data_IF_517095986154
#
_entry.id   IF_517095986154
#
_cell.length_a   1.000
_cell.length_b   1.000
_cell.length_c   1.000
_cell.angle_alpha   90.00
_cell.angle_beta   90.00
_cell.angle_gamma   90.00
#
_symmetry.space_group_name_H-M   'P 1'
#
loop_
_entity.id
_entity.type
_entity.pdbx_description
1 polymer ?
#
# COMPACT_ATOMS: atom_id res chain seq x y z
N UNK A 1 -24.24 -62.90 8.16
CA UNK A 1 -24.44 -61.24 8.36
C UNK A 1 -23.01 -60.86 9.60
N UNK A 2 -22.41 -60.12 9.23
CA UNK A 2 -22.63 -58.86 8.80
C UNK A 2 -21.14 -58.32 8.05
N UNK A 3 -21.22 -57.80 6.81
CA UNK A 3 -19.97 -57.02 5.78
C UNK A 3 -20.81 -55.60 6.82
N UNK A 4 -19.85 -55.00 7.60
CA UNK A 4 -20.29 -53.52 7.62
C UNK A 4 -19.20 -52.48 8.61
N UNK A 5 -18.04 -53.04 8.43
CA UNK A 5 -17.46 -51.96 9.30
C UNK A 5 -15.97 -51.64 8.01
N UNK A 6 -15.86 -51.64 7.01
CA UNK A 6 -14.99 -51.46 6.11
C UNK A 6 -15.18 -50.05 5.61
N UNK A 7 -16.58 -49.31 5.90
CA UNK A 7 -16.89 -47.79 4.81
C UNK A 7 -17.01 -46.91 5.45
N UNK A 8 -16.14 -46.60 6.47
CA UNK A 8 -16.41 -45.54 7.94
C UNK A 8 -15.59 -44.88 7.58
N UNK A 9 -13.87 -45.33 6.71
CA UNK A 9 -12.58 -44.52 6.58
C UNK A 9 -12.46 -43.70 4.83
N UNK A 10 -13.68 -44.38 4.09
CA UNK A 10 -13.91 -43.74 2.06
C UNK A 10 -14.26 -42.83 2.39
N UNK A 11 -14.81 -41.71 2.97
CA UNK A 11 -15.86 -41.01 3.03
C UNK A 11 -15.58 -39.44 3.77
N UNK A 12 -13.86 -39.32 4.04
CA UNK A 12 -13.42 -38.34 4.03
C UNK A 12 -12.74 -37.34 3.32
N UNK A 13 -13.38 -37.00 1.77
CA UNK A 13 -12.87 -36.61 0.84
C UNK A 13 -13.83 -35.48 0.87
N UNK A 14 -14.89 -34.76 1.47
CA UNK A 14 -15.44 -33.28 1.70
C UNK A 14 -15.53 -32.16 3.25
N UNK A 15 -14.80 -32.73 3.83
CA UNK A 15 -14.87 -31.48 4.82
C UNK A 15 -13.24 -30.78 4.37
N UNK A 16 -12.35 -30.93 3.67
CA UNK A 16 -11.69 -30.14 3.16
C UNK A 16 -11.49 -29.21 1.42
N UNK A 17 -12.41 -28.92 1.52
CA UNK A 17 -12.70 -28.46 0.62
C UNK A 17 -12.14 -26.72 0.45
N UNK A 18 -11.66 -26.55 1.84
CA UNK A 18 -11.33 -24.86 1.96
C UNK A 18 -9.82 -25.87 1.96
N UNK A 19 -9.21 -25.28 0.89
CA UNK A 19 -7.56 -25.21 1.39
C UNK A 19 -7.12 -24.79 2.23
N UNK A 20 -5.73 -24.73 2.52
CA UNK A 20 -5.45 -23.77 3.39
C UNK A 20 -5.21 -22.68 3.35
N UNK A 21 -5.78 -21.71 4.14
CA UNK A 21 -6.20 -20.20 3.72
C UNK A 21 -4.93 -19.28 3.18
N UNK A 22 -4.63 -18.58 2.47
CA UNK A 22 -3.47 -17.84 2.73
C UNK A 22 -3.12 -16.91 3.43
N UNK A 23 -2.04 -17.20 4.57
CA UNK A 23 -1.95 -16.57 5.21
C UNK A 23 -1.43 -15.01 5.02
N UNK A 24 -2.70 -14.15 5.42
CA UNK A 24 -2.16 -12.64 4.76
C UNK A 24 -1.06 -12.31 5.78
N UNK A 25 -0.72 -12.89 6.59
CA UNK A 25 0.52 -12.88 7.64
C UNK A 25 1.92 -13.03 7.32
N UNK A 26 1.82 -13.48 5.81
CA UNK A 26 2.71 -13.27 5.31
C UNK A 26 3.44 -11.99 4.78
N UNK A 27 2.50 -11.29 4.27
CA UNK A 27 3.03 -9.64 4.11
C UNK A 27 2.97 -9.01 5.71
N UNK A 28 3.01 -9.98 6.48
CA UNK A 28 3.18 -9.15 7.69
C UNK A 28 3.95 -9.66 8.87
N UNK A 29 5.76 -9.60 8.46
CA UNK A 29 6.73 -10.41 9.16
C UNK A 29 6.87 -10.18 10.56
N UNK A 30 6.33 -9.14 11.40
CA UNK A 30 6.11 -8.98 12.42
C UNK A 30 4.40 -8.69 13.38
N UNK A 31 4.74 -8.96 14.19
CA UNK A 31 3.65 -9.16 14.89
C UNK A 31 2.33 -9.79 15.86
N UNK A 32 2.18 -10.17 17.25
CA UNK A 32 1.34 -10.38 17.69
C UNK A 32 0.19 -9.17 18.44
N UNK A 33 -1.08 -9.97 18.86
CA UNK A 33 -2.17 -9.50 19.57
C UNK A 33 -3.52 -8.55 18.61
N UNK A 34 -4.62 -9.33 18.47
CA UNK A 34 -5.49 -9.14 17.78
C UNK A 34 -6.32 -7.77 18.60
N UNK A 35 -5.76 -6.58 18.70
CA UNK A 35 -6.78 -5.54 18.66
C UNK A 35 -6.81 -4.74 17.84
N UNK A 36 -7.31 -3.58 17.40
CA UNK A 36 -7.55 -2.89 16.06
C UNK A 36 -6.39 -2.13 15.60
N UNK A 37 -5.59 -2.14 16.28
CA UNK A 37 -3.94 -1.84 15.91
C UNK A 37 -3.47 -2.84 14.82
N UNK A 38 -4.20 -4.03 14.55
CA UNK A 38 -3.75 -5.31 13.42
C UNK A 38 -4.09 -4.48 11.85
N UNK A 39 -5.38 -4.35 12.21
CA UNK A 39 -5.89 -3.65 10.38
C UNK A 39 -4.59 -2.48 10.00
N UNK A 40 -4.33 -1.90 11.02
CA UNK A 40 -3.40 -0.35 10.40
C UNK A 40 -2.08 -1.30 10.13
N UNK A 41 -1.58 -1.81 10.92
CA UNK A 41 -0.20 -2.03 10.57
C UNK A 41 -0.27 -2.88 9.52
N UNK A 42 -1.24 -3.93 9.14
CA UNK A 42 -1.28 -4.52 8.00
C UNK A 42 -1.44 -3.90 6.90
N UNK A 43 -2.42 -2.95 6.76
CA UNK A 43 -2.61 -2.30 5.59
C UNK A 43 -0.98 -1.17 5.47
N UNK A 44 -0.88 -0.87 6.23
CA UNK A 44 0.55 0.23 6.13
C UNK A 44 1.61 -0.66 5.41
N UNK A 45 1.75 -2.05 5.89
CA UNK A 45 2.75 -3.24 5.36
C UNK A 45 2.59 -3.18 4.31
N UNK A 46 0.94 -3.69 3.56
CA UNK A 46 0.83 -3.72 2.26
C UNK A 46 1.01 -2.49 1.39
N UNK A 47 0.64 -1.40 1.79
CA UNK A 47 0.30 -0.30 0.87
C UNK A 47 2.14 0.10 0.92
N UNK A 48 2.78 -0.10 1.73
CA UNK A 48 4.57 -0.48 1.58
C UNK A 48 4.74 -1.18 0.67
N UNK A 49 4.29 -2.15 0.56
CA UNK A 49 4.83 -3.54 -0.12
C UNK A 49 4.59 -3.03 -1.52
N UNK A 50 3.31 -2.28 -1.95
CA UNK A 50 2.91 -1.91 -2.82
C UNK A 50 3.69 -0.44 -3.52
N UNK A 51 4.24 0.28 -2.87
CA UNK A 51 5.06 1.41 -2.78
C UNK A 51 6.58 0.51 -3.26
N UNK A 52 6.75 0.20 -2.68
CA UNK A 52 8.44 -0.93 -2.98
C UNK A 52 8.43 -1.37 -4.77
N UNK A 53 6.88 -2.66 -4.85
CA UNK A 53 6.99 -3.04 -6.13
C UNK A 53 6.97 -1.68 -6.94
N UNK A 54 6.17 -1.04 -6.76
CA UNK A 54 5.64 0.42 -7.45
C UNK A 54 6.74 1.40 -8.00
N UNK A 55 7.76 1.53 -6.70
CA UNK A 55 8.82 2.49 -6.81
C UNK A 55 9.80 2.65 -7.73
N UNK A 56 9.99 1.63 -8.79
CA UNK A 56 10.67 1.23 -9.69
C UNK A 56 9.66 1.92 -11.41
N UNK A 57 8.22 2.08 -11.23
CA UNK A 57 7.42 2.30 -11.97
C UNK A 57 7.33 4.11 -11.07
N UNK A 58 7.46 4.56 -9.88
CA UNK A 58 7.06 4.94 -9.35
C UNK A 58 8.46 6.35 -9.52
N UNK A 59 9.13 5.99 -9.96
CA UNK A 59 10.50 6.89 -9.60
C UNK A 59 10.21 7.66 -11.30
N UNK A 60 9.62 6.69 -12.21
CA UNK A 60 10.04 7.11 -13.97
C UNK A 60 9.17 8.31 -13.88
N UNK A 61 10.23 9.81 -14.79
CA UNK A 61 10.14 10.74 -14.71
C UNK A 61 8.19 10.77 -15.12
N UNK A 62 7.87 10.09 -15.81
CA UNK A 62 6.06 10.05 -16.35
C UNK A 62 5.36 9.80 -15.44
N UNK A 63 5.43 8.93 -14.58
CA UNK A 63 4.28 8.93 -13.16
C UNK A 63 3.81 9.59 -12.55
N UNK A 64 2.87 9.87 -12.21
CA UNK A 64 1.74 10.48 -11.94
C UNK A 64 2.38 10.83 -10.41
N UNK A 65 2.61 9.70 -9.63
CA UNK A 65 3.14 9.20 -8.17
C UNK A 65 4.34 10.18 -8.02
N UNK A 66 5.57 9.91 -9.20
CA UNK A 66 6.61 10.89 -9.33
C UNK A 66 6.40 12.70 -9.04
N UNK A 67 5.33 12.79 -10.17
CA UNK A 67 5.15 14.30 -9.77
C UNK A 67 4.51 15.02 -8.62
N UNK A 68 3.56 13.98 -7.86
CA UNK A 68 3.26 13.93 -6.48
C UNK A 68 4.72 13.93 -5.72
N UNK A 69 5.34 13.35 -5.18
CA UNK A 69 6.58 13.08 -4.49
C UNK A 69 7.04 14.66 -4.68
N UNK A 70 7.41 15.13 -5.92
CA UNK A 70 7.65 16.20 -5.94
C UNK A 70 6.94 18.02 -4.90
N UNK A 71 5.74 17.66 -4.74
CA UNK A 71 4.66 18.25 -4.18
C UNK A 71 4.66 18.32 -2.42
N UNK A 72 5.32 17.54 -1.77
CA UNK A 72 5.55 17.15 -0.63
C UNK A 72 5.70 18.42 0.47
N UNK A 73 4.61 18.91 1.49
CA UNK A 73 5.26 19.82 1.83
C UNK A 73 6.15 19.92 2.39
N UNK A 74 6.81 20.55 3.09
CA UNK A 74 8.06 21.19 3.68
C UNK A 74 8.25 20.94 5.25
N UNK A 75 8.92 20.13 5.43
CA UNK A 75 9.25 19.80 7.23
C UNK A 75 9.71 20.63 7.46
N UNK A 76 9.38 21.42 8.80
CA UNK A 76 8.35 21.05 9.37
C UNK A 76 7.45 21.63 8.89
N UNK A 77 6.36 21.16 9.33
CA UNK A 77 4.81 21.58 8.88
C UNK A 77 5.22 23.57 8.85
N UNK A 78 4.58 24.54 8.36
CA UNK A 78 4.66 25.68 8.57
C UNK A 78 3.74 26.46 8.60
N UNK A 79 3.03 27.37 9.14
CA UNK A 79 2.31 28.44 8.55
C UNK A 79 2.49 29.32 7.43
N UNK A 80 1.58 30.00 6.83
CA UNK A 80 1.73 30.66 5.63
C UNK A 80 2.36 32.09 6.24
N UNK A 81 2.60 32.49 7.55
CA UNK A 81 2.75 33.47 8.23
C UNK A 81 4.38 33.29 8.27
N UNK A 82 4.59 31.82 8.84
CA UNK A 82 6.37 31.51 9.55
C UNK A 82 6.91 30.83 7.63
N UNK A 83 6.24 30.56 6.49
CA UNK A 83 6.74 30.66 5.10
C UNK A 83 7.18 31.80 4.59
N UNK A 84 6.23 32.73 4.90
CA UNK A 84 6.48 34.44 4.68
C UNK A 84 8.21 35.00 4.99
N UNK A 85 7.79 34.57 6.30
CA UNK A 85 8.92 35.11 7.09
C UNK A 85 10.21 34.85 6.54
N UNK A 86 10.54 33.25 6.75
CA UNK A 86 11.44 32.30 5.92
C UNK A 86 11.77 33.16 4.60
N UNK A 87 11.26 33.28 3.39
CA UNK A 87 11.18 33.65 2.38
C UNK A 87 11.69 35.15 2.34
N UNK A 88 11.34 35.83 3.10
CA UNK A 88 11.42 37.27 3.24
C UNK A 88 13.30 37.22 3.71
N UNK A 89 13.44 36.52 4.54
CA UNK A 89 14.64 36.33 5.53
C UNK A 89 15.49 35.91 4.31
N UNK A 90 15.88 34.86 3.58
CA UNK A 90 16.38 34.01 2.88
C UNK A 90 16.78 35.17 1.89
N UNK A 91 15.80 36.21 1.33
CA UNK A 91 16.08 37.04 0.33
C UNK A 91 17.31 38.65 0.64
N UNK A 92 16.58 39.00 2.00
CA UNK A 92 16.99 39.80 2.85
C UNK A 92 17.81 39.47 4.21
N UNK A 93 18.76 38.93 4.09
CA UNK A 93 19.24 38.91 5.38
C UNK A 93 19.53 39.97 6.06
N UNK A 94 19.43 39.66 7.11
CA UNK A 94 19.64 40.48 8.40
C UNK A 94 18.40 42.34 8.61
N UNK A 95 17.25 41.47 7.45
CA UNK A 95 16.03 42.52 7.32
C UNK A 95 15.14 42.34 8.28
N UNK A 96 14.49 43.20 8.86
CA UNK A 96 13.37 43.69 10.12
C UNK A 96 12.16 42.59 9.49
N UNK A 97 12.44 41.50 10.09
CA UNK A 97 10.92 40.22 9.27
C UNK A 97 9.86 40.82 10.28
N UNK A 98 9.80 41.18 11.35
CA UNK A 98 8.57 41.67 12.15
C UNK A 98 7.88 43.07 11.77
N UNK A 99 8.66 44.03 11.05
CA UNK A 99 8.16 45.17 10.26
C UNK A 99 7.86 44.69 9.19
N UNK A 100 8.45 43.95 8.41
CA UNK A 100 7.91 43.42 7.02
C UNK A 100 6.41 42.59 7.31
N UNK A 101 6.56 41.44 7.80
CA UNK A 101 5.30 40.33 8.46
C UNK A 101 4.10 41.40 8.61
N UNK A 102 4.25 42.72 9.51
CA UNK A 102 3.28 43.70 9.91
C UNK A 102 2.80 44.25 8.88
N UNK A 103 3.83 44.63 8.00
CA UNK A 103 3.00 45.32 6.69
C UNK A 103 2.61 44.44 5.63
N UNK A 104 3.30 43.45 5.64
CA UNK A 104 2.74 42.19 4.52
C UNK A 104 1.37 41.63 4.97
N UNK A 105 0.53 41.39 6.41
CA UNK A 105 -0.47 40.32 7.01
C UNK A 105 -1.43 41.47 7.47
N UNK A 106 -0.74 42.54 8.26
CA UNK A 106 -1.86 43.48 9.12
C UNK A 106 -2.55 44.54 8.50
N UNK A 107 -1.30 45.10 6.84
CA UNK A 107 -1.50 45.96 6.03
C UNK A 107 -2.08 45.82 4.77
N UNK A 108 -1.28 45.00 4.10
CA UNK A 108 -1.32 44.71 2.86
C UNK A 108 -2.74 43.57 2.59
N UNK A 109 -2.49 42.67 3.33
CA UNK A 109 -3.78 41.78 3.29
C UNK A 109 -4.95 42.23 3.76
N UNK A 110 -4.64 43.31 4.54
CA UNK A 110 -5.90 43.74 4.50
C UNK A 110 -6.63 44.99 3.91
N UNK A 111 -6.08 44.82 2.73
CA UNK A 111 -6.40 46.20 1.40
C UNK A 111 -6.16 47.30 1.71
N UNK A 112 -5.65 47.41 2.88
CA UNK A 112 -4.53 48.86 3.35
C UNK A 112 -2.82 49.23 2.38
N UNK A 113 -2.88 50.51 2.02
CA UNK A 113 -1.64 50.52 1.05
C UNK A 113 -0.56 50.63 2.07
N UNK A 114 0.32 50.30 2.29
CA UNK A 114 1.54 49.46 3.39
C UNK A 114 2.40 50.49 2.65
N UNK A 115 3.06 51.73 4.27
CA UNK A 115 4.44 52.12 3.98
C UNK A 115 5.61 51.28 3.88
N UNK A 116 6.52 51.20 2.86
CA UNK A 116 7.13 50.24 2.67
C UNK A 116 8.36 50.96 3.09
N UNK A 117 8.68 51.88 2.75
CA UNK A 117 9.58 52.95 3.60
C UNK A 117 10.20 52.53 4.97
N UNK A 118 9.79 51.35 5.86
CA UNK A 118 9.97 50.52 7.24
C UNK A 118 10.48 49.46 6.55
N UNK A 119 10.36 49.15 5.20
CA UNK A 119 11.19 48.21 5.18
C UNK A 119 11.99 48.53 3.20
N UNK A 120 12.89 49.18 3.61
CA UNK A 120 13.17 49.84 2.04
C UNK A 120 13.90 48.70 1.47
N UNK A 121 14.57 47.50 2.19
CA UNK A 121 15.11 46.49 0.99
C UNK A 121 14.54 45.71 0.57
N UNK A 122 13.21 45.66 0.52
CA UNK A 122 11.96 44.78 -0.10
C UNK A 122 12.65 44.28 -1.32
N UNK A 123 12.64 43.09 -1.82
CA UNK A 123 12.72 42.48 -3.15
C UNK A 123 11.57 42.85 -4.08
N UNK A 124 11.81 43.12 -5.35
CA UNK A 124 11.10 43.34 -6.15
C UNK A 124 9.88 42.71 -6.11
N UNK A 125 10.10 40.80 -6.38
CA UNK A 125 9.39 39.79 -6.25
C UNK A 125 8.37 39.70 -5.06
N UNK A 126 8.87 40.63 -4.04
CA UNK A 126 7.94 40.61 -2.39
C UNK A 126 7.01 41.52 -2.38
N UNK A 127 7.83 42.51 -3.39
CA UNK A 127 6.92 43.56 -3.71
C UNK A 127 5.81 43.41 -4.78
N UNK A 128 6.11 42.92 -5.62
CA UNK A 128 4.71 42.79 -6.44
C UNK A 128 3.64 42.11 -5.95
N UNK A 129 4.30 40.74 -5.60
CA UNK A 129 3.03 40.26 -4.70
C UNK A 129 2.74 40.32 -3.43
N UNK A 130 2.52 41.10 -3.15
CA UNK A 130 2.03 41.73 -1.60
C UNK A 130 0.99 43.17 -2.44
N UNK A 131 1.36 44.01 -3.52
CA UNK A 131 0.58 45.24 -4.11
C UNK A 131 -0.20 43.87 -5.06
N UNK A 132 -0.49 42.73 -5.37
CA UNK A 132 -1.42 41.69 -6.29
C UNK A 132 -2.35 41.66 -4.70
N UNK A 133 -2.23 41.66 -3.79
CA UNK A 133 -3.33 41.28 -2.64
C UNK A 133 -3.75 42.43 -2.19
N UNK A 134 -3.25 43.38 -2.65
CA UNK A 134 -3.82 45.22 -2.44
C UNK A 134 -5.05 45.31 -3.26
N UNK A 135 -4.82 45.03 -4.28
CA UNK A 135 -5.39 45.17 -5.90
C UNK A 135 -6.74 44.09 -5.39
N UNK A 136 -6.54 42.71 -4.89
CA UNK A 136 -8.14 42.11 -4.84
C UNK A 136 -8.37 42.29 -3.60
N UNK A 137 -7.79 42.89 -2.18
CA UNK A 137 -8.62 42.90 -1.10
C UNK A 137 -9.48 44.76 -0.85
N UNK A 138 -8.79 45.66 -1.71
CA UNK A 138 -9.37 46.81 -1.52
C UNK A 138 -10.40 47.06 -3.04
N UNK A 139 -10.76 45.78 -3.49
CA UNK A 139 -12.01 45.61 -4.67
C UNK A 139 -13.12 45.23 -4.08
N UNK A 140 -14.18 45.89 -4.76
CA UNK A 140 -15.59 45.57 -4.04
C UNK A 140 -16.11 43.96 -4.32
N UNK A 141 -15.79 43.46 -2.77
CA UNK A 141 -16.30 42.03 -3.21
C UNK A 141 -17.55 41.29 -3.69
N UNK A 142 -18.39 42.42 -4.47
CA UNK A 142 -19.96 42.06 -4.79
C UNK A 142 -19.03 41.73 -6.75
N UNK A 143 -17.90 42.54 -6.61
CA UNK A 143 -17.61 42.82 -8.00
C UNK A 143 -16.54 41.78 -8.85
N UNK A 144 -16.76 40.69 -9.93
CA UNK A 144 -15.24 39.81 -10.31
C UNK A 144 -14.82 41.24 -10.60
N UNK A 145 -13.36 40.75 -9.41
CA UNK A 145 -11.81 41.47 -9.86
C UNK A 145 -10.86 40.80 -10.92
N UNK A 146 -10.43 41.32 -11.39
CA UNK A 146 -9.82 40.97 -12.72
C UNK A 146 -8.16 40.01 -12.06
N UNK A 147 -7.34 39.68 -12.66
CA UNK A 147 -6.41 39.22 -12.29
C UNK A 147 -5.53 40.00 -12.18
N UNK A 148 -4.56 40.42 -10.88
CA UNK A 148 -3.66 41.51 -11.32
C UNK A 148 -2.59 41.62 -11.67
N UNK A 149 -2.29 42.19 -12.41
CA UNK A 149 -1.13 42.13 -13.73
C UNK A 149 0.09 41.63 -12.65
N UNK A 150 0.41 42.14 -11.69
CA UNK A 150 2.15 41.97 -10.64
C UNK A 150 1.91 40.45 -10.45
N UNK A 151 0.40 39.86 -10.04
CA UNK A 151 0.18 38.20 -9.64
C UNK A 151 0.63 37.74 -11.73
N UNK A 152 0.25 37.91 -12.44
CA UNK A 152 0.73 37.48 -14.07
C UNK A 152 1.49 37.49 -14.06
N UNK A 153 2.28 38.48 -13.66
CA UNK A 153 3.94 38.66 -14.04
C UNK A 153 4.39 37.54 -13.33
N UNK A 154 4.59 37.29 -11.76
CA UNK A 154 5.03 36.65 -11.06
C UNK A 154 4.76 35.26 -11.48
N UNK A 155 3.86 34.89 -11.97
CA UNK A 155 3.26 33.47 -12.52
C UNK A 155 4.17 33.33 -13.42
N UNK A 156 4.23 34.03 -14.51
CA UNK A 156 4.50 33.50 -16.12
C UNK A 156 6.05 34.14 -16.34
N UNK A 157 6.45 34.36 -15.40
CA UNK A 157 8.10 34.91 -15.47
C UNK A 157 8.86 34.32 -14.28
N UNK A 158 8.96 32.68 -13.82
CA UNK A 158 9.53 32.16 -13.12
C UNK A 158 10.81 32.46 -12.59
N UNK A 159 11.89 32.83 -13.62
CA UNK A 159 13.55 32.81 -13.42
C UNK A 159 13.81 34.21 -12.66
N UNK A 160 12.99 35.05 -13.04
CA UNK A 160 13.38 36.49 -12.45
C UNK A 160 12.06 36.43 -11.17
N UNK A 161 11.65 35.97 -10.61
CA UNK A 161 10.79 35.71 -9.55
C UNK A 161 10.49 34.20 -9.49
N UNK A 162 11.71 33.23 -8.37
CA UNK A 162 11.50 32.16 -8.30
C UNK A 162 11.09 31.63 -6.76
N UNK A 163 10.99 32.39 -6.31
CA UNK A 163 10.77 32.25 -4.88
C UNK A 163 9.02 33.13 -4.86
N UNK A 164 8.29 33.53 -5.38
CA UNK A 164 7.13 34.22 -5.96
C UNK A 164 6.20 33.46 -7.08
N UNK A 165 6.98 32.77 -7.92
CA UNK A 165 5.72 32.41 -9.07
C UNK A 165 4.65 30.80 -8.55
N UNK A 166 4.92 30.48 -7.76
CA UNK A 166 4.61 29.36 -6.70
C UNK A 166 3.45 29.78 -6.13
N UNK A 167 3.79 30.83 -5.25
CA UNK A 167 2.69 31.51 -4.80
C UNK A 167 1.52 32.16 -5.68
N UNK A 168 2.03 33.15 -6.80
CA UNK A 168 1.59 33.92 -7.38
C UNK A 168 0.58 32.91 -8.20
N UNK A 169 0.95 31.34 -8.18
CA UNK A 169 -0.10 30.63 -9.30
C UNK A 169 -1.25 30.27 -8.30
N UNK A 170 -0.81 29.78 -6.95
CA UNK A 170 -1.45 29.57 -6.38
C UNK A 170 -3.08 30.50 -5.82
N UNK A 171 -2.41 31.90 -5.34
CA UNK A 171 -3.64 33.14 -5.27
C UNK A 171 -4.17 33.43 -6.70
N UNK A 172 -3.74 33.00 -8.23
CA UNK A 172 -4.53 33.28 -9.00
C UNK A 172 -5.49 32.02 -9.03
N UNK A 173 -5.18 30.84 -9.14
CA UNK A 173 -5.97 29.55 -8.78
C UNK A 173 -7.22 30.01 -7.39
N UNK A 174 -6.73 30.18 -6.52
CA UNK A 174 -7.79 30.75 -5.52
C UNK A 174 -8.67 32.08 -5.73
N UNK A 175 -8.31 33.19 -6.80
CA UNK A 175 -8.99 34.20 -7.12
C UNK A 175 -10.34 33.75 -8.15
N UNK A 176 -9.74 33.08 -8.99
CA UNK A 176 -10.65 32.60 -10.03
C UNK A 176 -11.56 31.71 -9.41
N UNK A 177 -11.10 30.36 -8.41
CA UNK A 177 -11.95 29.99 -7.53
C UNK A 177 -13.28 30.85 -6.92
N UNK A 178 -12.62 31.83 -6.31
CA UNK A 178 -13.82 33.01 -5.87
C UNK A 178 -14.96 33.35 -6.57
N UNK A 179 -14.38 33.21 -7.28
CA UNK A 179 -14.97 34.10 -8.97
C UNK A 179 -16.11 32.90 -9.43
N UNK A 180 -15.98 31.90 -9.21
CA UNK A 180 -16.63 30.26 -9.64
C UNK A 180 -15.89 30.34 -11.07
N UNK A 181 -15.02 30.29 -11.77
CA UNK A 181 -13.70 30.56 -12.73
C UNK A 181 -13.31 29.25 -12.29
N UNK A 182 -14.35 27.96 -12.84
CA UNK A 182 -13.23 26.16 -12.62
C UNK A 182 -11.98 26.16 -13.62
N UNK A 183 -12.27 26.70 -14.94
CA UNK A 183 -11.47 26.91 -15.86
C UNK A 183 -10.01 27.52 -15.63
N UNK A 184 -10.18 28.47 -15.23
CA UNK A 184 -8.89 29.68 -14.45
C UNK A 184 -8.34 29.02 -13.64
N UNK A 185 -8.94 28.63 -12.30
CA UNK A 185 -8.56 27.05 -11.37
C UNK A 185 -7.94 26.71 -11.48
N UNK A 186 -8.30 25.43 -12.42
CA UNK A 186 -7.71 24.69 -12.71
C UNK A 186 -6.88 24.83 -13.96
N UNK A 187 -6.39 25.63 -14.51
CA UNK A 187 -5.34 26.00 -15.36
C UNK A 187 -3.86 26.41 -14.31
N UNK A 188 -4.47 27.68 -13.23
CA UNK A 188 -3.37 28.04 -12.00
C UNK A 188 -3.32 27.39 -11.03
N UNK A 189 -3.81 26.59 -10.66
CA UNK A 189 -3.53 24.68 -9.76
C UNK A 189 -2.55 23.84 -10.83
N UNK A 190 -2.81 23.74 -11.47
CA UNK A 190 -1.93 22.91 -12.82
C UNK A 190 -0.44 23.52 -13.20
N UNK A 191 -0.55 24.63 -13.41
CA UNK A 191 0.32 25.64 -13.49
C UNK A 191 1.49 25.68 -11.80
N UNK A 192 0.79 26.06 -10.97
CA UNK A 192 1.42 25.78 -9.53
C UNK A 192 2.04 24.59 -9.18
N UNK A 193 1.22 23.37 -9.63
CA UNK A 193 1.75 22.23 -9.73
C UNK A 193 3.59 21.88 -10.65
N UNK A 194 3.41 22.28 -11.70
CA UNK A 194 3.97 22.30 -12.63
C UNK A 194 5.35 23.37 -12.14
N UNK A 195 5.50 24.38 -11.23
CA UNK A 195 6.39 24.93 -10.92
C UNK A 195 7.10 24.31 -9.65
N UNK A 196 6.38 23.44 -8.81
CA UNK A 196 7.00 22.90 -7.91
C UNK A 196 7.84 22.10 -8.13
N UNK A 197 7.40 21.05 -9.38
CA UNK A 197 8.19 19.98 -10.26
C UNK A 197 9.20 20.74 -10.84
N UNK A 198 9.05 21.57 -11.16
CA UNK A 198 10.28 22.00 -12.20
C UNK A 198 11.44 22.71 -10.66
N UNK A 199 10.99 23.07 -9.56
CA UNK A 199 11.87 23.18 -8.71
C UNK A 199 11.87 24.47 -8.28
N UNK A 200 11.21 24.88 -8.23
CA UNK A 200 10.65 26.69 -7.75
C UNK A 200 10.42 26.67 -6.50
N UNK A 201 10.66 27.55 -5.57
CA UNK A 201 10.13 27.20 -4.26
C UNK A 201 8.53 27.05 -3.58
N UNK A 202 8.35 26.30 -2.95
CA UNK A 202 7.57 26.20 -2.04
C UNK A 202 7.48 25.76 -0.94
N UNK A 203 7.95 27.08 -0.13
CA UNK A 203 7.95 27.09 1.24
C UNK A 203 6.19 27.26 2.08
N UNK A 204 5.72 26.78 1.62
CA UNK A 204 4.52 27.24 2.44
C UNK A 204 3.24 25.38 2.05
N UNK A 205 4.36 24.79 1.28
CA UNK A 205 3.54 23.50 0.60
C UNK A 205 2.28 24.02 -0.44
N UNK A 206 2.25 24.72 -0.95
CA UNK A 206 0.91 25.57 -1.36
C UNK A 206 0.54 24.18 -2.72
N UNK A 207 1.98 23.20 -3.49
CA UNK A 207 1.59 22.58 -4.33
C UNK A 207 0.67 21.57 -4.07
N UNK A 208 0.70 20.71 -3.34
CA UNK A 208 0.09 19.94 -2.49
C UNK A 208 -1.70 20.56 -1.90
N UNK A 209 -1.06 22.07 -1.56
CA UNK A 209 -2.54 22.21 -1.28
C UNK A 209 -3.65 22.81 -2.53
N UNK A 210 -3.28 22.82 -3.50
CA UNK A 210 -4.15 22.96 -4.71
C UNK A 210 -4.34 21.68 -4.78
N UNK A 211 -3.94 20.78 -4.92
CA UNK A 211 -4.26 19.34 -5.53
C UNK A 211 -5.53 18.94 -4.49
N UNK A 212 -5.34 18.92 -2.59
CA UNK A 212 -6.29 19.14 -1.78
C UNK A 212 -7.36 19.48 -2.56
N UNK A 213 -7.27 20.83 -2.67
CA UNK A 213 -8.55 21.94 -3.51
C UNK A 213 -9.73 20.92 -4.17
N UNK A 214 -8.61 20.63 -5.34
CA UNK A 214 -9.59 20.01 -6.47
C UNK A 214 -10.45 18.74 -5.88
N UNK A 215 -9.07 17.76 -5.35
CA UNK A 215 -9.99 16.52 -5.01
C UNK A 215 -10.88 16.83 -3.83
N UNK A 216 -11.43 18.00 -3.26
CA UNK A 216 -12.70 18.80 -2.45
C UNK A 216 -13.33 18.13 -3.58
N UNK A 217 -13.67 18.96 -4.68
CA UNK A 217 -14.67 18.86 -5.88
C UNK A 217 -15.03 17.24 -5.94
N UNK A 218 -14.07 16.36 -6.07
CA UNK A 218 -14.57 14.41 -6.21
C UNK A 218 -15.19 14.07 -4.76
N UNK A 219 -16.35 13.66 -4.78
CA UNK A 219 -17.09 13.60 -3.86
C UNK A 219 -16.27 12.89 -2.96
N UNK A 220 -16.57 11.18 -3.21
CA UNK A 220 -16.17 10.08 -2.17
C UNK A 220 -13.87 10.10 -2.55
N UNK A 221 -14.39 9.57 -3.77
CA UNK A 221 -13.11 9.66 -4.42
C UNK A 221 -11.93 10.21 -4.11
N UNK A 222 -12.60 11.66 -4.53
CA UNK A 222 -10.99 12.58 -3.83
C UNK A 222 -10.89 13.02 -2.59
N UNK A 223 -11.97 12.22 -1.45
CA UNK A 223 -11.32 12.09 -0.07
C UNK A 223 -10.36 10.91 0.01
N UNK A 224 -10.68 10.30 -0.84
CA UNK A 224 -9.95 9.02 -0.73
C UNK A 224 -8.35 9.08 -1.43
N UNK A 225 -8.51 9.98 -1.89
CA UNK A 225 -7.16 10.46 -2.93
C UNK A 225 -6.38 11.53 -2.41
N UNK A 226 -6.92 12.35 -1.49
CA UNK A 226 -6.17 13.40 -0.83
C UNK A 226 -5.62 12.32 0.81
N UNK A 227 -6.43 11.72 1.38
CA UNK A 227 -5.64 11.08 2.13
C UNK A 227 -4.40 10.05 1.59
N UNK A 228 -4.75 9.15 0.34
CA UNK A 228 -3.40 8.47 0.21
C UNK A 228 -2.17 9.26 -0.50
N UNK A 229 -2.43 10.60 -0.98
CA UNK A 229 -1.54 11.25 -0.90
C UNK A 229 -0.79 11.95 -0.36
N UNK A 230 -1.89 12.27 0.89
CA UNK A 230 -1.01 12.49 2.33
C UNK A 230 -0.29 11.37 3.40
N UNK A 231 -0.45 10.51 3.13
CA UNK A 231 0.15 9.12 3.53
C UNK A 231 1.23 8.94 2.80
N UNK A 232 1.14 9.29 1.40
CA UNK A 232 2.59 9.03 0.50
C UNK A 232 3.56 10.24 0.76
N UNK A 233 3.32 11.57 0.87
CA UNK A 233 4.16 12.59 1.29
C UNK A 233 4.07 12.91 2.74
N UNK A 234 3.65 12.52 4.08
CA UNK A 234 3.77 12.07 5.38
C UNK A 234 3.20 10.59 5.66
N UNK A 235 4.19 9.76 5.64
CA UNK A 235 4.26 8.11 6.10
C UNK A 235 4.49 8.72 7.64
N UNK A 236 3.25 8.82 8.57
CA UNK A 236 2.93 8.52 9.40
C UNK A 236 1.80 8.12 10.04
N UNK A 237 1.52 7.37 11.34
CA UNK A 237 0.63 6.56 11.93
C UNK A 237 -0.41 7.17 11.51
N UNK A 238 -0.86 8.60 11.95
CA UNK A 238 -2.13 9.21 12.12
C UNK A 238 -2.65 9.63 10.58
N UNK A 239 -1.59 9.65 9.61
CA UNK A 239 -2.29 10.09 8.24
C UNK A 239 -2.13 8.30 7.47
N UNK A 240 -1.86 7.22 7.98
CA UNK A 240 -2.45 5.98 7.88
C UNK A 240 -3.35 5.45 8.13
N UNK A 241 -3.79 5.92 9.65
CA UNK A 241 -5.58 5.58 10.24
C UNK A 241 -6.09 6.48 9.46
N UNK A 242 -6.70 7.81 8.82
CA UNK A 242 -7.30 8.79 8.31
C UNK A 242 -7.11 8.07 6.91
N UNK A 243 -6.26 7.08 6.12
CA UNK A 243 -6.57 6.52 5.15
C UNK A 243 -7.51 5.79 5.08
N UNK A 244 -7.19 4.72 5.70
CA UNK A 244 -7.44 3.31 5.94
C UNK A 244 -9.20 4.05 6.56
N UNK A 245 -9.76 4.79 7.29
CA UNK A 245 -11.02 5.23 8.01
C UNK A 245 -11.21 5.35 6.60
N UNK A 246 -11.06 6.49 5.99
CA UNK A 246 -11.66 6.80 4.83
C UNK A 246 -11.47 6.31 3.41
N UNK A 247 -10.89 5.22 3.52
CA UNK A 247 -10.80 4.03 2.75
C UNK A 247 -12.12 3.13 2.85
N UNK A 248 -12.71 2.72 4.58
CA UNK A 248 -13.41 2.27 4.88
C UNK A 248 -14.81 2.34 4.80
N UNK A 249 -14.74 3.87 4.55
CA UNK A 249 -15.70 4.79 4.69
C UNK A 249 -16.44 4.52 3.33
N UNK A 250 -15.81 4.95 2.26
CA UNK A 250 -16.00 5.05 0.93
C UNK A 250 -16.26 4.33 0.33
N UNK A 251 -15.11 3.02 0.46
CA UNK A 251 -14.93 1.96 -0.72
C UNK A 251 -16.20 1.30 -0.88
N UNK A 252 -17.77 1.61 -0.73
CA UNK A 252 -18.49 1.38 -1.34
C UNK A 252 -19.48 1.76 -2.34
N UNK A 253 -18.31 3.23 -2.74
CA UNK A 253 -18.28 3.97 -4.11
C UNK A 253 -17.25 3.11 -5.06
N UNK A 254 -16.62 1.79 -4.67
CA UNK A 254 -15.92 0.65 -5.64
C UNK A 254 -16.25 1.11 -7.18
N UNK A 255 -17.39 1.08 -7.47
CA UNK A 255 -17.82 1.38 -8.84
C UNK A 255 -17.12 2.61 -9.71
N UNK A 256 -17.01 4.01 -9.06
CA UNK A 256 -16.02 4.94 -9.81
C UNK A 256 -14.55 4.55 -9.74
N UNK A 257 -14.41 3.89 -8.34
CA UNK A 257 -12.71 3.59 -8.30
C UNK A 257 -12.14 2.78 -9.30
N UNK A 258 -12.86 1.82 -9.47
CA UNK A 258 -12.37 1.67 -11.12
C UNK A 258 -12.00 2.04 -12.49
N UNK A 259 -12.12 3.35 -12.71
CA UNK A 259 -11.64 4.31 -13.64
C UNK A 259 -10.44 4.60 -12.92
N UNK A 260 -10.23 4.85 -11.86
CA UNK A 260 -9.05 5.65 -11.37
C UNK A 260 -8.17 4.78 -11.08
N UNK A 261 -7.13 4.66 -11.23
CA UNK A 261 -5.80 3.90 -11.47
C UNK A 261 -5.24 3.82 -9.83
N UNK A 262 -4.81 4.97 -9.05
CA UNK A 262 -4.38 4.80 -7.74
C UNK A 262 -5.75 4.21 -6.83
N UNK A 263 -6.85 4.23 -6.97
CA UNK A 263 -7.85 3.70 -6.09
C UNK A 263 -8.21 2.21 -6.81
N UNK A 264 -7.66 1.55 -7.69
CA UNK A 264 -7.72 0.67 -8.26
C UNK A 264 -7.11 -0.42 -7.27
N UNK A 265 -5.52 0.24 -6.94
CA UNK A 265 -4.14 -0.17 -6.30
C UNK A 265 -4.74 -0.53 -4.98
N UNK A 266 -5.86 0.76 -4.39
CA UNK A 266 -5.98 1.20 -3.16
C UNK A 266 -6.52 0.06 -2.83
N UNK A 267 -7.49 -0.49 -3.73
CA UNK A 267 -9.34 -1.37 -3.41
C UNK A 267 -8.25 -2.72 -3.22
N UNK A 268 -7.36 -3.27 -3.68
CA UNK A 268 -6.63 -4.65 -3.19
C UNK A 268 -6.11 -4.82 -1.81
N UNK A 269 -4.92 -3.57 -2.14
CA UNK A 269 -4.59 -3.47 -0.23
C UNK A 269 -5.48 -3.70 0.60
N UNK A 270 -6.58 -2.70 0.72
CA UNK A 270 -7.75 -2.87 1.60
C UNK A 270 -7.97 -4.18 2.20
N UNK A 271 -8.15 -4.61 0.41
CA UNK A 271 -8.68 -5.98 0.87
C UNK A 271 -8.19 -7.46 1.44
N UNK A 272 -7.16 -7.43 0.79
CA UNK A 272 -6.07 -8.12 0.98
C UNK A 272 -5.93 -7.98 2.72
N UNK A 273 -6.48 -7.49 3.14
CA UNK A 273 -5.66 -6.40 4.93
C UNK A 273 -6.55 -6.78 5.59
N UNK A 274 -8.05 -6.53 5.22
CA UNK A 274 -9.61 -6.73 5.99
C UNK A 274 -10.15 -7.87 6.30
N UNK A 275 -9.81 -8.38 7.53
CA UNK A 275 -10.10 -9.96 7.83
C UNK A 275 -11.73 -9.44 8.13
N UNK A 276 -12.61 -9.97 7.47
CA UNK A 276 -14.09 -10.83 7.48
C UNK A 276 -15.26 -9.65 7.13
N UNK A 277 -14.42 -9.15 6.09
CA UNK A 277 -15.57 -8.26 4.83
C UNK A 277 -15.36 -9.17 3.74
N UNK A 278 -16.36 -9.45 3.11
CA UNK A 278 -16.47 -9.67 1.36
C UNK A 278 -16.13 -8.67 0.78
N UNK A 279 -15.11 -9.23 -0.12
CA UNK A 279 -14.76 -8.49 -1.89
C UNK A 279 -15.91 -8.35 -2.13
N UNK A 280 -16.15 -7.38 -2.98
CA UNK A 280 -17.00 -7.63 -4.06
C UNK A 280 -16.63 -7.98 -5.58
N UNK A 281 -17.05 -9.07 -5.79
CA UNK A 281 -16.74 -9.48 -6.86
C UNK A 281 -16.84 -9.07 -8.13
N UNK A 282 -17.75 -8.03 -8.28
CA UNK A 282 -18.26 -7.18 -9.41
C UNK A 282 -17.24 -5.95 -9.85
N UNK A 283 -16.77 -5.82 -8.77
CA UNK A 283 -15.31 -4.73 -8.56
C UNK A 283 -14.15 -5.36 -9.72
N UNK A 284 -13.99 -6.99 -9.21
CA UNK A 284 -12.53 -8.09 -9.74
C UNK A 284 -12.92 -7.77 -11.37
N UNK A 285 -14.12 -8.34 -11.60
CA UNK A 285 -14.72 -8.31 -12.86
C UNK A 285 -14.49 -6.89 -14.13
N UNK A 286 -15.09 -5.90 -13.22
CA UNK A 286 -15.39 -4.45 -14.05
C UNK A 286 -13.43 -3.88 -13.99
N UNK A 287 -12.56 -4.08 -13.57
CA UNK A 287 -11.53 -3.92 -13.71
C UNK A 287 -10.07 -4.65 -14.77
N UNK A 288 -10.68 -6.13 -14.82
CA UNK A 288 -10.32 -6.81 -15.33
C UNK A 288 -11.17 -6.89 -17.20
N UNK A 289 -12.34 -6.59 -17.11
CA UNK A 289 -12.49 -5.99 -18.39
C UNK A 289 -12.47 -5.08 -19.44
N UNK A 290 -11.76 -3.90 -18.55
CA UNK A 290 -10.51 -2.76 -19.03
C UNK A 290 -9.28 -3.42 -20.05
N UNK A 291 -8.96 -4.35 -19.29
CA UNK A 291 -7.89 -5.29 -19.66
C UNK A 291 -6.35 -4.47 -19.22
N UNK A 292 -6.48 -3.84 -18.22
CA UNK A 292 -5.46 -3.26 -18.10
C UNK A 292 -4.43 -4.11 -16.99
N UNK A 293 -3.18 -3.73 -17.16
CA UNK A 293 -2.01 -4.47 -16.50
C UNK A 293 -1.72 -3.47 -15.04
N UNK A 294 -2.07 -4.46 -13.98
CA UNK A 294 -1.94 -3.80 -12.59
C UNK A 294 -0.45 -4.23 -12.45
N UNK A 295 -0.47 -3.10 -11.11
CA UNK A 295 0.99 -3.86 -10.35
C UNK A 295 0.91 -5.11 -9.90
N UNK A 296 -0.11 -4.76 -8.97
CA UNK A 296 -0.71 -5.54 -8.23
C UNK A 296 -1.39 -6.75 -8.84
N UNK A 297 -1.66 -7.23 -9.77
CA UNK A 297 -2.55 -8.40 -10.50
C UNK A 297 -2.67 -10.03 -9.67
N UNK A 298 -1.30 -10.51 -8.98
CA UNK A 298 -1.55 -11.65 -8.13
C UNK A 298 -2.34 -11.07 -7.02
N UNK A 299 -2.50 -9.88 -6.51
CA UNK A 299 -3.34 -10.00 -5.19
C UNK A 299 -4.71 -10.03 -5.38
N UNK A 300 -5.12 -8.84 -6.86
CA UNK A 300 -6.27 -9.29 -7.46
C UNK A 300 -6.73 -10.81 -8.57
N UNK A 301 -5.85 -11.45 -8.64
CA UNK A 301 -5.89 -12.90 -8.32
C UNK A 301 -6.48 -13.98 -7.17
N UNK A 302 -5.40 -13.22 -6.10
CA UNK A 302 -5.82 -14.35 -4.68
C UNK A 302 -7.04 -13.73 -4.29
N UNK A 303 -7.52 -12.30 -4.41
CA UNK A 303 -9.23 -11.62 -4.32
C UNK A 303 -10.28 -12.65 -4.96
N UNK A 304 -10.07 -12.69 -6.41
CA UNK A 304 -10.42 -13.62 -7.03
C UNK A 304 -10.88 -14.78 -6.48
N UNK A 305 -9.52 -15.48 -6.24
CA UNK A 305 -9.37 -16.91 -5.38
C UNK A 305 -11.03 -17.08 -4.08
N UNK A 306 -10.39 -16.12 -3.06
CA UNK A 306 -11.43 -16.09 -2.00
C UNK A 306 -12.66 -15.24 -2.49
N UNK A 307 -13.05 -14.97 -3.27
CA UNK A 307 -13.95 -14.56 -4.49
C UNK A 307 -15.08 -16.23 -4.68
N UNK A 308 -14.32 -17.37 -4.56
CA UNK A 308 -15.11 -18.13 -5.66
C UNK A 308 -15.34 -18.65 -7.02
N UNK A 309 -13.96 -17.56 -7.50
CA UNK A 309 -13.68 -17.31 -8.90
C UNK A 309 -12.40 -17.73 -9.41
N UNK A 310 -12.46 -19.36 -9.74
CA UNK A 310 -10.92 -19.34 -9.96
C UNK A 310 -10.44 -19.52 -11.19
N UNK A 311 -11.54 -19.16 -12.06
CA UNK A 311 -11.37 -18.78 -13.93
C UNK A 311 -10.81 -17.60 -13.87
N UNK A 312 -11.50 -16.31 -13.09
CA UNK A 312 -10.85 -14.89 -12.84
C UNK A 312 -9.45 -15.32 -12.30
N UNK A 313 -9.47 -15.81 -11.36
CA UNK A 313 -7.96 -15.65 -10.68
C UNK A 313 -6.70 -16.18 -11.84
N UNK A 314 -6.96 -17.18 -12.76
CA UNK A 314 -6.37 -17.58 -13.68
C UNK A 314 -6.05 -16.52 -14.30
N UNK A 315 -6.90 -15.80 -14.82
CA UNK A 315 -6.86 -14.56 -15.89
C UNK A 315 -5.89 -13.44 -15.08
N UNK A 316 -6.32 -12.88 -14.21
CA UNK A 316 -5.45 -12.00 -13.20
C UNK A 316 -4.07 -12.87 -12.94
N UNK A 317 -4.19 -13.93 -12.75
CA UNK A 317 -2.34 -14.31 -12.88
C UNK A 317 -1.63 -14.47 -14.05
N UNK A 318 -2.09 -14.33 -15.44
CA UNK A 318 -1.54 -14.55 -16.45
C UNK A 318 -1.02 -13.00 -17.12
N UNK A 319 -1.41 -11.93 -16.18
CA UNK A 319 -0.93 -10.69 -16.34
C UNK A 319 0.11 -10.05 -15.25
N UNK A 320 0.76 -10.65 -14.75
CA UNK A 320 2.03 -10.81 -13.47
C UNK A 320 3.29 -10.73 -14.27
N UNK A 321 4.10 -9.85 -14.15
CA UNK A 321 4.93 -9.43 -15.04
C UNK A 321 6.02 -10.63 -14.08
N UNK A 322 6.23 -10.85 -12.97
CA UNK A 322 7.06 -11.95 -12.47
C UNK A 322 6.75 -12.50 -11.67
N UNK A 323 6.17 -13.62 -11.10
CA UNK A 323 6.13 -14.61 -10.36
C UNK A 323 6.60 -14.63 -8.84
N UNK A 324 5.92 -14.29 -7.68
CA UNK A 324 6.18 -14.16 -6.50
C UNK A 324 5.65 -15.61 -5.82
N UNK A 325 5.75 -15.44 -4.01
CA UNK A 325 5.21 -16.41 -3.16
C UNK A 325 3.59 -16.23 -3.82
N UNK A 326 2.81 -15.41 -3.94
CA UNK A 326 1.73 -14.81 -3.42
C UNK A 326 0.96 -15.92 -4.69
N UNK A 327 1.86 -15.42 -5.70
CA UNK A 327 1.60 -16.01 -7.50
C UNK A 327 1.93 -17.75 -7.13
N UNK A 328 2.63 -18.22 -6.52
CA UNK A 328 3.12 -19.82 -6.33
C UNK A 328 2.45 -20.25 -6.10
N UNK A 329 1.57 -19.69 -4.63
CA UNK A 329 0.69 -20.44 -3.72
C UNK A 329 -0.81 -20.65 -4.41
N UNK A 330 -0.72 -19.40 -5.39
CA UNK A 330 -2.41 -19.24 -6.29
C UNK A 330 -2.25 -20.44 -7.57
N UNK A 331 -1.29 -20.34 -8.13
CA UNK A 331 -1.19 -21.36 -8.97
C UNK A 331 -1.23 -22.70 -8.35
N UNK A 332 -0.40 -23.47 -7.50
CA UNK A 332 -0.64 -24.57 -6.67
C UNK A 332 -1.87 -24.91 -6.97
N UNK A 333 -2.49 -23.75 -6.27
CA UNK A 333 -4.17 -23.95 -5.88
C UNK A 333 -5.09 -24.22 -6.90
N UNK A 334 -4.91 -23.83 -7.81
CA UNK A 334 -5.48 -23.75 -9.40
C UNK A 334 -4.97 -25.00 -9.86
N UNK A 335 -3.55 -25.47 -9.86
CA UNK A 335 -3.05 -26.74 -10.60
C UNK A 335 -3.94 -28.31 -9.65
N UNK A 336 -4.14 -27.65 -7.88
CA UNK A 336 -4.77 -28.68 -7.30
C UNK A 336 -5.91 -29.02 -7.53
N UNK A 337 -6.74 -28.03 -7.96
CA UNK A 337 -8.56 -28.04 -8.28
C UNK A 337 -8.46 -28.56 -9.85
N UNK A 338 -7.47 -29.15 -10.64
CA UNK A 338 -7.16 -29.59 -11.72
C UNK A 338 -6.58 -30.75 -11.85
N UNK A 339 -6.24 -31.35 -10.64
CA UNK A 339 -6.01 -32.50 -10.35
C UNK A 339 -4.46 -32.30 -10.66
N UNK A 340 -3.93 -31.55 -11.14
CA UNK A 340 -2.41 -31.32 -12.06
C UNK A 340 -1.65 -31.97 -10.73
N UNK A 341 -1.23 -32.47 -10.23
CA UNK A 341 -0.20 -32.90 -9.05
C UNK A 341 1.37 -32.34 -9.58
N UNK A 342 1.54 -32.72 -11.13
CA UNK A 342 3.20 -32.04 -11.19
C UNK A 342 3.22 -30.62 -11.74
N UNK A 343 2.15 -29.83 -11.64
CA UNK A 343 2.04 -28.35 -11.95
C UNK A 343 2.00 -27.67 -10.12
N UNK A 344 0.80 -28.33 -9.60
CA UNK A 344 0.99 -28.29 -8.00
C UNK A 344 2.11 -28.15 -7.24
N UNK A 345 3.16 -29.46 -7.52
CA UNK A 345 4.34 -29.70 -6.74
C UNK A 345 5.24 -28.84 -7.16
N UNK A 346 5.19 -28.61 -8.34
CA UNK A 346 6.27 -27.39 -9.00
C UNK A 346 6.17 -26.17 -8.56
N UNK A 347 5.18 -25.24 -7.80
CA UNK A 347 4.60 -24.25 -7.71
C UNK A 347 4.96 -24.23 -6.11
N UNK A 348 4.70 -25.61 -5.45
CA UNK A 348 4.97 -25.60 -3.46
C UNK A 348 6.14 -25.84 -3.84
N UNK A 349 6.87 -26.30 -4.67
CA UNK A 349 8.92 -26.04 -4.16
C UNK A 349 9.51 -24.74 -4.69
N UNK A 350 8.65 -24.13 -5.62
CA UNK A 350 8.85 -23.06 -5.67
C UNK A 350 8.86 -22.10 -4.33
N UNK A 351 7.55 -22.02 -4.21
CA UNK A 351 7.00 -21.31 -2.98
C UNK A 351 8.39 -21.46 -1.79
N UNK A 352 8.34 -22.34 -1.48
CA UNK A 352 9.43 -22.91 -0.30
C UNK A 352 10.90 -22.51 -0.63
N UNK A 353 11.33 -22.51 -1.93
CA UNK A 353 12.71 -22.01 -2.15
C UNK A 353 12.73 -20.13 -2.11
N UNK A 354 11.51 -19.65 -2.09
CA UNK A 354 11.37 -18.22 -2.41
C UNK A 354 11.05 -17.83 -0.52
N UNK A 355 10.99 -18.55 -0.09
CA UNK A 355 10.62 -17.96 1.81
C UNK A 355 12.68 -17.98 2.17
N UNK A 356 12.97 -16.65 2.77
CA UNK A 356 13.93 -17.10 3.29
C UNK A 356 14.07 -17.36 4.61
N UNK A 357 14.60 -18.51 4.91
CA UNK A 357 14.81 -19.49 6.36
C UNK A 357 15.83 -18.90 7.16
N UNK A 358 16.21 -17.11 6.85
CA UNK A 358 17.10 -16.20 7.83
C UNK A 358 16.36 -15.55 9.01
N UNK A 359 15.04 -15.80 9.00
CA UNK A 359 14.12 -15.08 9.78
C UNK A 359 13.92 -15.56 11.26
N UNK A 360 13.60 -16.58 11.29
CA UNK A 360 12.61 -17.18 12.74
C UNK A 360 12.91 -18.67 12.57
N UNK A 361 13.34 -19.36 13.60
CA UNK A 361 13.19 -20.87 14.31
C UNK A 361 12.66 -20.40 15.20
N UNK A 362 11.11 -20.94 15.53
CA UNK A 362 10.12 -21.10 16.54
C UNK A 362 9.04 -22.40 16.56
N UNK A 363 9.47 -23.23 17.76
CA UNK A 363 9.12 -24.28 17.90
C UNK A 363 7.73 -24.08 18.47
N UNK A 364 6.48 -25.24 17.65
CA UNK A 364 4.87 -25.22 18.38
C UNK A 364 5.07 -25.31 20.28
N UNK A 365 4.49 -24.49 20.97
CA UNK A 365 3.95 -25.56 22.05
C UNK A 365 2.58 -25.55 22.19
N UNK A 366 1.71 -25.90 21.25
CA UNK A 366 0.43 -26.47 21.18
C UNK A 366 0.59 -28.11 21.38
N UNK A 367 -0.03 -28.70 23.11
CA UNK A 367 -0.14 -29.98 23.14
C UNK A 367 -1.29 -31.32 22.18
N UNK A 368 -1.79 -30.30 21.59
CA UNK A 368 -2.69 -31.29 20.56
C UNK A 368 -2.53 -31.55 19.07
N UNK A 369 -1.04 -30.79 18.73
CA UNK A 369 -0.61 -30.94 17.69
C UNK A 369 0.73 -32.15 17.69
N UNK A 370 0.90 -32.13 18.99
CA UNK A 370 1.86 -33.54 19.64
C UNK A 370 0.68 -34.61 19.27
N UNK A 371 1.08 -36.09 18.60
CA UNK A 371 0.47 -36.80 18.13
C UNK A 371 -0.61 -37.82 19.36
N UNK A 372 -1.42 -37.93 19.39
CA UNK A 372 -1.80 -38.97 20.21
C UNK A 372 -0.91 -39.62 21.26
N UNK A 373 -0.94 -39.46 22.59
CA UNK A 373 -0.69 -40.01 23.38
C UNK A 373 -0.09 -41.79 23.19
N UNK A 374 1.37 -41.47 22.85
CA UNK A 374 2.17 -42.69 22.24
C UNK A 374 3.30 -42.47 23.15
N UNK A 375 3.73 -42.72 24.27
CA UNK A 375 4.72 -43.07 25.37
C UNK A 375 5.69 -42.74 25.03
N UNK A 376 6.58 -41.74 24.57
CA UNK A 376 7.47 -41.52 24.49
C UNK A 376 8.49 -40.19 25.51
N UNK A 377 8.53 -40.66 26.87
CA UNK A 377 9.34 -39.71 27.05
C UNK A 377 10.78 -39.12 26.16
N UNK A 378 9.94 -38.43 25.15
CA UNK A 378 11.28 -37.34 24.33
C UNK A 378 11.77 -36.36 25.26
N UNK A 379 12.74 -36.22 26.26
CA UNK A 379 13.29 -34.99 26.86
C UNK A 379 13.67 -34.19 25.77
N UNK A 380 12.47 -33.07 25.07
CA UNK A 380 12.85 -31.99 23.89
C UNK A 380 12.99 -31.25 25.41
N UNK A 381 14.35 -30.14 25.25
CA UNK A 381 14.33 -29.15 25.80
C UNK A 381 13.56 -28.38 25.99
N UNK A 382 12.62 -27.78 26.74
CA UNK A 382 11.31 -26.79 26.70
C UNK A 382 11.96 -25.47 26.29
N UNK A 383 11.95 -24.90 25.27
CA UNK A 383 11.72 -23.62 24.73
C UNK A 383 11.58 -22.63 25.76
N UNK A 384 12.81 -21.82 25.77
CA UNK A 384 11.73 -20.45 26.64
C UNK A 384 10.96 -19.74 25.91
N UNK A 385 9.55 -19.46 27.12
CA UNK A 385 8.19 -19.08 26.70
C UNK A 385 8.49 -17.23 26.09
N UNK A 386 8.83 -17.26 24.69
CA UNK A 386 8.81 -15.92 24.28
C UNK A 386 8.07 -16.15 22.94
N UNK A 387 6.78 -15.77 22.69
CA UNK A 387 6.32 -14.59 21.67
C UNK A 387 6.65 -15.22 20.21
N UNK A 388 5.51 -15.80 19.46
CA UNK A 388 5.70 -15.93 18.00
C UNK A 388 5.07 -17.10 17.05
N UNK A 389 3.60 -17.16 17.40
CA UNK A 389 3.04 -18.66 16.79
C UNK A 389 3.13 -18.34 15.68
N UNK A 390 2.59 -17.60 14.35
CA UNK A 390 2.52 -17.71 12.76
C UNK A 390 3.37 -18.72 12.10
N UNK A 391 4.58 -18.36 11.79
CA UNK A 391 5.40 -18.47 10.64
C UNK A 391 5.77 -19.80 10.56
N UNK A 392 5.80 -20.99 11.59
CA UNK A 392 5.93 -22.19 11.61
C UNK A 392 5.17 -23.34 11.33
N UNK A 393 3.78 -22.65 10.99
CA UNK A 393 2.64 -23.36 10.49
C UNK A 393 2.33 -23.47 9.28
N UNK A 394 2.64 -22.54 8.55
CA UNK A 394 2.24 -22.41 7.36
C UNK A 394 3.49 -23.12 6.05
N UNK A 395 4.49 -22.76 6.11
CA UNK A 395 6.02 -23.59 5.56
C UNK A 395 5.06 -25.23 6.00
N UNK A 396 5.11 -25.80 7.29
CA UNK A 396 4.47 -27.09 7.78
C UNK A 396 3.28 -27.59 6.47
N UNK A 397 2.51 -26.66 6.39
CA UNK A 397 1.37 -26.71 5.87
C UNK A 397 1.47 -27.54 4.48
N UNK A 398 2.70 -26.43 3.49
CA UNK A 398 3.10 -26.47 2.37
C UNK A 398 3.99 -27.96 2.20
N UNK A 399 4.56 -27.89 3.55
CA UNK A 399 5.63 -29.41 3.11
C UNK A 399 4.90 -30.44 3.61
N UNK A 400 3.62 -30.49 4.29
CA UNK A 400 2.66 -31.37 4.67
C UNK A 400 1.97 -31.68 3.01
N UNK A 401 1.76 -30.91 2.46
CA UNK A 401 0.99 -30.67 1.38
C UNK A 401 1.77 -31.17 0.09
N UNK A 402 3.06 -30.96 -0.08
CA UNK A 402 4.18 -31.28 -0.54
C UNK A 402 4.23 -33.22 -0.38
N UNK A 403 4.46 -33.23 0.89
CA UNK A 403 4.41 -34.55 1.51
C UNK A 403 3.36 -35.56 0.96
N UNK A 404 2.19 -35.14 1.27
CA UNK A 404 0.91 -36.12 0.47
C UNK A 404 1.02 -36.31 -0.98
N UNK A 405 1.76 -35.44 -1.67
CA UNK A 405 2.12 -35.46 -3.27
C UNK A 405 3.17 -36.64 -3.57
N UNK A 406 4.07 -36.63 -2.76
CA UNK A 406 5.37 -37.23 -2.88
C UNK A 406 4.83 -38.83 -2.43
N UNK A 407 3.99 -39.16 -1.50
CA UNK A 407 3.15 -40.71 -1.21
C UNK A 407 2.21 -41.09 -2.67
N UNK A 408 1.66 -39.82 -3.28
CA UNK A 408 1.02 -40.12 -4.66
C UNK A 408 1.68 -41.06 -5.39
N UNK A 409 3.16 -40.22 -5.87
CA UNK A 409 3.81 -40.46 -6.58
C UNK A 409 4.88 -41.95 -6.13
N UNK A 410 4.64 -42.19 -4.93
CA UNK A 410 5.47 -43.01 -4.65
C UNK A 410 6.88 -43.02 -4.12
N UNK A 411 7.11 -41.66 -4.13
CA UNK A 411 8.74 -41.53 -3.38
C UNK A 411 8.77 -40.91 -1.75
N UNK A 412 9.04 -42.45 -1.89
CA UNK A 412 8.30 -42.18 -0.17
C UNK A 412 9.79 -41.58 0.73
N UNK A 413 10.68 -41.72 0.52
CA UNK A 413 11.89 -41.08 0.93
C UNK A 413 11.86 -39.71 1.50
N UNK A 414 11.32 -38.97 -0.24
CA UNK A 414 11.05 -37.59 -0.12
C UNK A 414 9.82 -37.06 0.52
N UNK A 415 8.83 -37.89 0.90
CA UNK A 415 7.55 -37.85 1.34
C UNK A 415 7.88 -37.61 3.07
N UNK A 416 8.68 -38.86 3.72
CA UNK A 416 9.12 -38.27 4.86
C UNK A 416 9.66 -37.41 5.10
N UNK A 417 10.76 -37.06 4.30
CA UNK A 417 11.53 -35.69 4.50
C UNK A 417 11.18 -34.49 4.53
N UNK A 418 9.40 -34.71 4.00
CA UNK A 418 8.69 -33.10 3.92
C UNK A 418 7.84 -33.46 4.97
N UNK A 419 7.48 -34.77 5.80
CA UNK A 419 6.55 -34.61 7.14
C UNK A 419 7.70 -34.34 8.34
N UNK A 420 8.55 -35.00 7.99
CA UNK A 420 9.67 -34.47 9.31
C UNK A 420 9.86 -32.99 9.12
N UNK A 421 9.90 -32.17 8.20
CA UNK A 421 10.59 -31.15 7.70
C UNK A 421 8.92 -30.16 8.03
N UNK A 422 7.67 -30.40 8.00
CA UNK A 422 6.41 -30.27 8.70
C UNK A 422 6.04 -30.39 10.21
N UNK A 423 7.15 -31.18 10.56
CA UNK A 423 6.90 -31.52 12.63
C UNK A 423 5.68 -32.61 12.34
N UNK A 424 4.82 -33.30 11.47
CA UNK A 424 3.92 -34.30 11.21
C UNK A 424 4.31 -35.86 11.85
N UNK A 425 4.79 -36.19 13.20
CA UNK A 425 5.06 -36.97 13.59
C UNK A 425 4.24 -38.56 13.30
N UNK A 426 3.20 -38.26 12.87
CA UNK A 426 1.92 -39.21 12.28
C UNK A 426 2.15 -39.36 11.37
N UNK A 427 2.07 -38.56 10.52
CA UNK A 427 2.32 -39.10 9.00
C UNK A 427 3.45 -39.63 8.70
N UNK A 428 4.11 -39.20 9.51
CA UNK A 428 6.11 -39.31 9.13
C UNK A 428 5.80 -40.88 9.59
N UNK A 429 5.54 -41.05 10.72
CA UNK A 429 5.44 -42.57 11.41
C UNK A 429 4.35 -43.75 10.30
N UNK A 430 3.54 -42.67 9.59
CA UNK A 430 2.87 -44.42 9.07
C UNK A 430 3.66 -44.63 7.40
N UNK A 431 4.19 -43.11 7.22
CA UNK A 431 5.26 -43.60 6.14
C UNK A 431 6.20 -44.73 5.88
N UNK A 432 6.91 -44.27 7.31
CA UNK A 432 8.01 -44.93 7.81
C UNK A 432 7.86 -46.41 7.85
N UNK A 433 6.50 -46.45 8.93
CA UNK A 433 6.21 -48.18 9.55
C UNK A 433 5.22 -48.54 8.63
N UNK A 434 4.49 -48.07 7.94
CA UNK A 434 3.64 -49.23 7.14
C UNK A 434 3.78 -48.81 5.46
N UNK A 435 4.68 -48.07 5.00
CA UNK A 435 4.57 -48.05 3.16
C UNK A 435 6.24 -48.36 2.85
N UNK A 436 7.41 -47.83 3.75
CA UNK A 436 8.65 -48.23 3.78
C UNK A 436 9.15 -49.33 3.90
N UNK A 437 10.22 -50.23 3.18
CA UNK A 437 11.40 -51.10 3.58
C UNK A 437 12.06 -50.91 4.62
N UNK A 438 12.56 -51.93 5.23
CA UNK A 438 13.77 -51.56 6.05
C UNK A 438 14.98 -51.17 5.41
N UNK A 439 15.30 -51.43 3.99
CA UNK A 439 15.96 -51.30 3.25
C UNK A 439 15.87 -49.47 2.81
N UNK A 440 14.73 -48.97 2.26
CA UNK A 440 14.51 -47.72 1.97
C UNK A 440 15.14 -47.14 3.41
N UNK A 441 14.18 -47.56 4.62
CA UNK A 441 14.96 -46.40 5.86
C UNK A 441 16.28 -46.58 5.90
N UNK A 442 17.08 -47.55 6.04
CA UNK A 442 18.90 -47.65 6.17
C UNK A 442 19.02 -46.55 4.82
N UNK A 443 18.81 -46.54 3.86
CA UNK A 443 19.22 -45.76 2.88
C UNK A 443 18.52 -44.35 3.31
N UNK A 444 17.67 -43.95 3.80
CA UNK A 444 16.99 -42.84 3.83
C UNK A 444 17.62 -42.26 5.47
N UNK A 445 18.12 -43.09 6.64
CA UNK A 445 18.89 -42.49 7.58
C UNK A 445 20.75 -42.21 7.09
N UNK A 446 21.14 -43.11 6.11
CA UNK A 446 22.33 -43.16 6.11
C UNK A 446 23.25 -41.78 4.98
N UNK A 447 21.75 -41.42 4.64
CA UNK A 447 21.93 -39.78 3.90
C UNK A 447 22.47 -38.81 4.57
N UNK A 448 22.31 -38.63 6.09
CA UNK A 448 22.06 -37.44 7.26
C UNK A 448 23.76 -37.91 7.78
N UNK A 449 24.01 -39.51 7.73
CA UNK A 449 25.04 -39.38 8.12
C UNK A 449 26.44 -39.03 7.60
#
# INVERSE_FOLDING_TARGET
MKIQIFALFLLAPVLFACGPDFPNTWFFKEYENGGEGYLYANFAKELELMRLEAKAEWNKPESHLHSLARLAPPRPKRSMRDAEKMDFLRLVPGGNADAYLKLAFDEARAGKVPDWSAVPELPEQLRLFLRGWEIVRSSDPEKTVAAPEEWLKLANDPQNAPDRTVWACYMLGNLAASQGDEAGRRKWHELCRKRVGEGYSDSAGLGFATLKQELRGRKKEGRVLAALYRYYLEPDIRNLEELYYVVKREIAAYETWAEIPELRELYAAFWMTSVGYYVKPEFLDRVEKKNIKLTNSARMAYLAWQAGKPELCERWLKQISKEDVLSDWLYANLARMRGDRDTELRYLRSWVKRIDESGVRFVSTNPAEEGASLGFESKFEQPPQETGRAFSAERKSVMLRIGGIQVEKGDLEQALFCFLKANSALDAAQVAEHMMTTEDLLRYVSAFS
#
